data_IF_042375225158
#
_entry.id   IF_042375225158
#
_cell.length_a   1.000
_cell.length_b   1.000
_cell.length_c   1.000
_cell.angle_alpha   90.00
_cell.angle_beta   90.00
_cell.angle_gamma   90.00
#
_symmetry.space_group_name_H-M   'P 1'
#
loop_
_entity.id
_entity.type
_entity.pdbx_description
1 polymer ?
#
# COMPACT_ATOMS: atom_id res chain seq x y z
N UNK A 1 -28.58 -25.12 35.81
CA UNK A 1 -28.40 -26.12 34.69
C UNK A 1 -28.36 -25.35 32.94
N UNK A 2 -29.31 -25.03 32.82
CA UNK A 2 -29.40 -24.58 31.67
C UNK A 2 -28.07 -22.98 31.19
N UNK A 3 -28.01 -22.46 31.79
CA UNK A 3 -26.96 -21.19 31.69
C UNK A 3 -25.35 -21.70 31.53
N UNK A 4 -25.27 -22.93 32.78
CA UNK A 4 -23.83 -23.66 33.04
C UNK A 4 -23.56 -24.26 31.46
N UNK A 5 -24.52 -25.36 30.60
CA UNK A 5 -24.69 -25.79 29.72
C UNK A 5 -24.62 -24.60 28.17
N UNK A 6 -25.65 -23.72 28.45
CA UNK A 6 -24.79 -22.51 27.51
C UNK A 6 -23.54 -22.24 27.61
N UNK A 7 -23.03 -21.75 28.63
CA UNK A 7 -21.36 -21.48 28.81
C UNK A 7 -20.60 -22.42 28.19
N UNK A 8 -20.82 -24.03 28.80
CA UNK A 8 -19.93 -24.66 28.61
C UNK A 8 -19.95 -25.12 26.91
N UNK A 9 -21.14 -25.12 26.56
CA UNK A 9 -21.51 -24.68 24.76
C UNK A 9 -20.67 -23.88 24.14
N UNK A 10 -20.34 -22.63 24.51
CA UNK A 10 -20.13 -21.32 24.48
C UNK A 10 -18.63 -21.45 24.04
N UNK A 11 -18.01 -22.01 25.39
CA UNK A 11 -16.60 -22.04 25.83
C UNK A 11 -15.86 -23.00 24.46
N UNK A 12 -16.53 -24.10 24.80
CA UNK A 12 -16.09 -25.33 23.14
C UNK A 12 -16.22 -24.99 21.98
N UNK A 13 -17.40 -24.24 21.61
CA UNK A 13 -17.28 -23.26 20.23
C UNK A 13 -16.56 -22.18 19.85
N UNK A 14 -15.74 -21.66 21.14
CA UNK A 14 -15.21 -20.52 20.87
C UNK A 14 -13.75 -21.15 20.94
N UNK A 15 -13.49 -22.04 21.38
CA UNK A 15 -12.04 -23.25 21.50
C UNK A 15 -11.63 -23.65 20.17
N UNK A 16 -12.93 -24.22 19.58
CA UNK A 16 -12.71 -24.98 18.03
C UNK A 16 -12.43 -23.90 17.47
N UNK A 17 -13.22 -22.53 17.22
CA UNK A 17 -12.97 -21.44 16.15
C UNK A 17 -11.68 -20.82 16.71
N UNK A 18 -11.26 -20.87 17.78
CA UNK A 18 -9.81 -19.89 18.06
C UNK A 18 -8.27 -21.13 17.34
N UNK A 19 -8.56 -23.08 17.27
CA UNK A 19 -8.08 -24.07 16.93
C UNK A 19 -8.17 -24.14 15.68
N UNK A 20 -8.96 -23.37 15.01
CA UNK A 20 -9.32 -23.80 13.34
C UNK A 20 -8.20 -22.36 12.53
N UNK A 21 -8.55 -21.26 13.38
CA UNK A 21 -7.85 -19.90 13.16
C UNK A 21 -6.36 -20.03 13.30
N UNK A 22 -5.83 -20.67 14.21
CA UNK A 22 -4.68 -20.85 14.70
C UNK A 22 -3.69 -21.83 13.74
N UNK A 23 -4.39 -22.80 13.30
CA UNK A 23 -4.25 -23.55 12.51
C UNK A 23 -3.95 -23.40 11.07
N UNK A 24 -4.96 -22.57 10.64
CA UNK A 24 -4.79 -21.80 9.57
C UNK A 24 -3.92 -20.99 9.27
N UNK A 25 -3.74 -20.03 10.29
CA UNK A 25 -2.37 -18.85 10.51
C UNK A 25 -1.08 -19.56 10.48
N UNK A 26 -0.76 -21.15 11.01
CA UNK A 26 -0.05 -21.71 10.50
C UNK A 26 0.12 -22.08 9.29
N UNK A 27 -0.60 -22.62 8.70
CA UNK A 27 -0.34 -23.16 6.90
C UNK A 27 -0.43 -21.95 5.97
N UNK A 28 -1.06 -20.96 6.21
CA UNK A 28 -0.53 -19.89 5.85
C UNK A 28 0.63 -19.11 5.50
N UNK A 29 1.63 -18.95 6.97
CA UNK A 29 3.00 -18.29 7.45
C UNK A 29 3.76 -20.02 7.05
N UNK A 30 3.61 -20.91 6.42
CA UNK A 30 4.37 -21.82 6.00
C UNK A 30 4.00 -21.39 4.54
N UNK A 31 3.12 -21.40 3.69
CA UNK A 31 2.91 -21.49 2.44
C UNK A 31 3.56 -20.28 2.14
N UNK A 32 3.45 -18.95 2.71
CA UNK A 32 4.69 -17.68 2.51
C UNK A 32 5.90 -18.27 2.42
N UNK A 33 6.41 -18.80 3.70
CA UNK A 33 7.52 -19.02 4.00
C UNK A 33 8.75 -19.78 3.02
N UNK A 34 7.46 -21.13 2.59
CA UNK A 34 7.87 -21.94 1.11
C UNK A 34 8.13 -20.63 -0.22
N UNK A 35 6.56 -19.95 -0.52
CA UNK A 35 6.51 -19.25 -1.64
C UNK A 35 7.16 -18.26 -2.20
N UNK A 36 8.04 -17.48 -1.15
CA UNK A 36 9.02 -16.34 -1.03
C UNK A 36 10.49 -16.70 -0.78
N UNK A 37 10.72 -17.91 -0.54
CA UNK A 37 12.35 -18.61 -0.23
C UNK A 37 12.99 -17.42 0.04
N UNK A 38 12.92 -16.70 1.34
CA UNK A 38 13.61 -15.58 1.97
C UNK A 38 13.33 -14.35 1.19
N UNK A 39 12.71 -13.54 0.87
CA UNK A 39 12.23 -12.28 0.19
C UNK A 39 11.31 -11.60 1.11
N UNK A 40 10.32 -12.62 1.98
CA UNK A 40 9.73 -11.40 2.79
C UNK A 40 10.14 -10.97 3.77
N UNK A 41 9.92 -9.64 4.15
CA UNK A 41 10.30 -9.01 4.93
C UNK A 41 10.07 -9.50 6.25
N UNK A 42 10.22 -9.63 7.27
CA UNK A 42 9.77 -9.52 8.53
C UNK A 42 8.93 -9.20 8.96
N UNK A 43 7.74 -9.05 9.61
CA UNK A 43 6.78 -7.88 10.49
C UNK A 43 7.00 -6.65 11.29
N UNK A 44 7.18 -5.55 10.91
CA UNK A 44 7.22 -4.62 11.54
C UNK A 44 7.49 -4.81 13.21
N UNK A 45 8.79 -4.33 13.34
CA UNK A 45 8.77 -4.39 15.47
C UNK A 45 7.25 -3.74 15.66
N UNK A 46 6.83 -4.57 16.60
CA UNK A 46 5.61 -3.71 17.28
C UNK A 46 4.41 -4.29 16.81
N UNK A 47 4.08 -4.85 15.42
CA UNK A 47 2.38 -5.36 14.40
C UNK A 47 3.01 -6.78 14.89
N UNK A 48 1.91 -7.49 15.68
CA UNK A 48 1.97 -8.91 15.79
C UNK A 48 0.60 -9.07 15.08
N UNK A 49 1.10 -10.41 14.66
CA UNK A 49 -0.53 -10.73 13.79
C UNK A 49 -1.33 -11.51 14.89
N UNK A 50 -2.47 -10.92 15.25
CA UNK A 50 -3.44 -11.82 16.09
C UNK A 50 -4.44 -12.69 15.18
N UNK A 51 -4.99 -13.75 15.56
CA UNK A 51 -5.90 -14.94 15.06
C UNK A 51 -6.74 -14.47 14.88
N UNK A 52 -7.60 -13.26 15.37
CA UNK A 52 -8.85 -12.61 14.84
C UNK A 52 -8.47 -11.60 14.29
N UNK A 53 -8.14 -10.43 15.23
CA UNK A 53 -8.05 -9.40 14.75
C UNK A 53 -6.37 -8.57 13.72
N UNK A 54 -5.72 -9.87 13.38
CA UNK A 54 -4.37 -9.20 12.81
C UNK A 54 -3.86 -8.65 13.36
N UNK A 55 -3.76 -7.53 12.09
CA UNK A 55 -2.34 -6.58 12.64
C UNK A 55 -2.90 -5.51 13.94
N UNK A 56 -4.68 -5.20 13.81
CA UNK A 56 -5.19 -4.09 13.69
C UNK A 56 -5.14 -3.50 15.52
N UNK A 57 -4.78 -4.27 16.38
CA UNK A 57 -4.28 -3.70 17.96
C UNK A 57 -2.63 -3.18 18.09
N UNK A 58 -1.75 -2.94 17.03
CA UNK A 58 -0.85 -2.46 16.56
C UNK A 58 -0.78 -1.40 16.07
N UNK A 59 -1.52 -1.35 15.21
CA UNK A 59 -1.68 -0.24 13.95
C UNK A 59 -2.81 0.47 14.67
N UNK A 60 -3.49 0.62 15.26
CA UNK A 60 -3.91 2.05 16.71
C UNK A 60 -3.22 3.29 16.42
N UNK A 61 -2.20 2.60 17.14
CA UNK A 61 -1.28 3.84 18.15
C UNK A 61 -0.55 4.48 16.69
N UNK A 62 -0.27 3.62 15.76
CA UNK A 62 0.53 4.36 14.61
C UNK A 62 -0.18 4.86 13.11
N UNK A 63 -1.50 4.84 13.26
CA UNK A 63 -2.27 4.91 12.21
C UNK A 63 -2.04 6.20 11.71
N UNK A 64 -1.46 7.15 12.43
CA UNK A 64 -1.55 8.89 12.34
C UNK A 64 0.18 8.99 11.75
N UNK A 65 0.94 7.93 11.50
CA UNK A 65 2.13 7.67 11.27
C UNK A 65 2.53 6.54 10.54
N UNK A 66 1.39 6.13 9.84
CA UNK A 66 1.78 5.03 9.40
C UNK A 66 2.80 4.93 8.10
N UNK A 67 3.00 5.80 7.39
CA UNK A 67 4.24 6.11 6.63
C UNK A 67 5.19 6.08 7.08
N UNK A 68 5.39 6.62 8.66
CA UNK A 68 6.49 7.41 9.22
C UNK A 68 7.48 5.03 9.75
N UNK A 69 6.36 5.21 9.83
CA UNK A 69 6.48 3.39 10.23
C UNK A 69 6.96 2.29 9.44
N UNK A 70 6.21 2.58 8.17
CA UNK A 70 6.69 2.16 6.97
C UNK A 70 8.21 1.76 6.57
N UNK A 71 8.55 3.42 6.65
CA UNK A 71 9.82 3.70 5.96
C UNK A 71 10.99 3.56 6.85
N UNK A 72 10.99 3.53 8.42
CA UNK A 72 11.55 2.79 9.31
C UNK A 72 11.93 1.38 9.25
N UNK A 73 10.55 0.63 9.30
CA UNK A 73 10.53 -0.99 8.86
C UNK A 73 11.38 -1.27 7.74
N UNK A 74 10.90 -0.43 6.44
CA UNK A 74 11.48 -0.69 5.50
C UNK A 74 13.15 -0.51 5.28
N UNK A 75 13.88 0.34 6.38
CA UNK A 75 15.13 0.86 6.06
C UNK A 75 15.72 -0.59 7.19
N UNK A 76 15.21 -0.51 8.47
CA UNK A 76 15.69 -2.06 9.18
C UNK A 76 15.84 -3.11 8.47
N UNK A 77 14.90 -3.41 7.24
CA UNK A 77 14.61 -4.38 6.59
C UNK A 77 15.55 -4.71 6.04
N UNK A 78 16.07 -3.89 5.13
CA UNK A 78 17.03 -3.71 4.14
C UNK A 78 18.59 -3.94 4.90
N UNK A 79 18.66 -3.28 5.79
CA UNK A 79 19.97 -3.21 6.76
C UNK A 79 20.22 -4.85 7.67
N UNK A 80 19.03 -5.69 7.85
CA UNK A 80 19.17 -7.07 8.58
C UNK A 80 19.09 -8.14 7.03
N UNK A 81 18.81 -7.61 5.87
CA UNK A 81 18.93 -8.32 4.59
C UNK A 81 20.23 -9.02 4.54
N UNK A 82 21.08 -9.99 4.80
CA UNK A 82 22.31 -10.28 4.88
C UNK A 82 22.82 -10.70 3.71
N UNK A 83 21.89 -10.82 2.37
CA UNK A 83 21.93 -10.82 1.25
C UNK A 83 21.73 -9.75 -0.12
N UNK A 84 22.16 -8.41 0.54
CA UNK A 84 21.71 -7.43 -0.60
C UNK A 84 20.38 -7.44 -1.51
N UNK A 85 19.53 -8.17 -0.74
CA UNK A 85 18.00 -8.03 -1.44
C UNK A 85 17.30 -6.04 -1.01
N UNK A 86 17.22 -5.81 -1.95
CA UNK A 86 16.71 -4.09 -1.73
C UNK A 86 15.07 -3.76 -2.16
N UNK A 87 14.47 -5.35 -2.62
CA UNK A 87 13.19 -5.29 -2.94
C UNK A 87 12.51 -6.32 -2.06
N UNK A 88 10.98 -6.15 -1.03
CA UNK A 88 10.80 -7.28 0.04
C UNK A 88 9.17 -6.85 -0.58
N UNK A 89 8.76 -8.04 -0.10
CA UNK A 89 6.81 -8.14 0.25
C UNK A 89 6.79 -7.10 1.70
N UNK A 90 6.19 -6.67 1.41
CA UNK A 90 5.67 -5.75 2.36
C UNK A 90 3.90 -6.00 3.27
N UNK A 91 3.79 -6.90 4.27
CA UNK A 91 2.22 -6.95 4.35
C UNK A 91 2.20 -5.63 5.17
N UNK A 92 0.94 -5.16 4.56
CA UNK A 92 0.63 -3.96 5.29
C UNK A 92 -0.87 -3.89 6.07
N UNK A 93 -0.79 -3.46 7.41
CA UNK A 93 -2.19 -3.69 8.47
C UNK A 93 -2.90 -3.81 7.63
N UNK A 94 -4.04 -4.34 6.79
CA UNK A 94 -5.12 -4.65 6.15
C UNK A 94 -6.54 -3.67 7.56
N UNK A 95 -7.49 -2.63 7.27
CA UNK A 95 -8.22 -2.27 8.23
C UNK A 95 -9.47 -3.32 8.38
N UNK A 96 -9.64 -3.54 9.57
CA UNK A 96 -10.59 -3.86 10.39
C UNK A 96 -10.75 -5.80 10.57
N UNK A 97 -10.87 -6.81 9.42
CA UNK A 97 -11.38 -8.01 9.92
C UNK A 97 -10.88 -8.88 8.94
N UNK A 98 -10.34 -10.28 9.57
CA UNK A 98 -9.69 -11.01 8.86
C UNK A 98 -10.58 -11.98 7.40
N UNK A 99 -12.06 -11.86 7.55
CA UNK A 99 -13.20 -11.83 6.59
C UNK A 99 -13.02 -10.81 5.67
N UNK A 100 -12.98 -9.52 5.80
CA UNK A 100 -12.85 -8.80 4.69
C UNK A 100 -11.57 -9.11 3.72
N UNK A 101 -12.27 -8.91 2.39
CA UNK A 101 -11.51 -9.33 0.81
C UNK A 101 -10.46 -8.34 0.44
N UNK A 102 -9.53 -8.12 1.28
CA UNK A 102 -8.59 -7.38 1.21
C UNK A 102 -7.12 -7.71 1.74
N UNK A 103 -6.63 -8.99 1.73
CA UNK A 103 -4.88 -8.57 1.69
C UNK A 103 -4.14 -8.11 0.57
N UNK A 104 -4.51 -6.69 0.97
CA UNK A 104 -3.55 -5.21 0.20
C UNK A 104 -1.78 -5.82 0.64
N UNK A 105 -1.74 -6.39 -0.22
CA UNK A 105 -0.25 -7.03 -0.36
C UNK A 105 0.19 -6.40 -1.19
N UNK A 106 1.54 -5.24 -0.33
CA UNK A 106 2.30 -4.11 -1.08
C UNK A 106 3.84 -4.83 -1.34
N UNK A 107 4.03 -4.79 -2.29
CA UNK A 107 5.58 -4.60 -2.46
C UNK A 107 6.31 -3.14 -2.18
N UNK A 108 7.46 -3.35 -1.43
CA UNK A 108 8.16 -2.41 -1.29
C UNK A 108 9.22 -2.50 -2.26
N UNK A 109 9.49 -1.62 -3.03
CA UNK A 109 10.35 -1.83 -4.55
C UNK A 109 11.93 -0.89 -4.07
N UNK A 110 13.02 -1.03 -3.59
CA UNK A 110 13.73 0.06 -3.18
C UNK A 110 14.57 -0.09 -4.14
N UNK A 111 15.21 -1.17 -5.21
CA UNK A 111 16.25 -1.60 -5.51
C UNK A 111 16.44 -0.44 -6.63
N UNK A 112 16.93 -0.16 -7.17
CA UNK A 112 17.18 0.90 -8.65
C UNK A 112 16.71 0.04 -10.09
N UNK A 113 17.25 -1.02 -10.24
CA UNK A 113 16.68 -1.66 -11.38
C UNK A 113 15.12 -2.21 -11.62
N UNK A 114 14.92 -2.65 -10.28
CA UNK A 114 13.14 -2.66 -10.29
C UNK A 114 12.03 -1.51 -10.52
N UNK A 115 12.70 -0.22 -9.50
CA UNK A 115 11.98 0.71 -9.89
C UNK A 115 12.34 1.16 -11.10
N UNK A 116 13.21 1.16 -12.28
CA UNK A 116 13.41 1.57 -13.14
C UNK A 116 12.58 0.89 -14.04
N UNK A 117 12.45 -0.49 -14.20
CA UNK A 117 11.24 -1.71 -14.63
C UNK A 117 10.32 -1.51 -14.40
N UNK A 118 9.64 -0.98 -13.31
CA UNK A 118 8.16 -0.41 -12.68
C UNK A 118 7.67 1.05 -13.53
N UNK A 119 8.76 2.04 -13.46
CA UNK A 119 8.49 3.46 -13.72
C UNK A 119 8.82 3.66 -14.75
N UNK A 120 9.62 3.08 -15.78
CA UNK A 120 10.02 3.30 -16.92
C UNK A 120 10.00 2.39 -18.28
N UNK A 121 10.55 1.34 -17.78
CA UNK A 121 10.74 0.18 -18.98
C UNK A 121 9.41 -0.67 -19.32
N UNK A 122 8.72 -0.69 -18.20
CA UNK A 122 7.19 -1.69 -17.79
C UNK A 122 6.49 -1.21 -17.77
N UNK A 123 6.67 0.10 -17.79
CA UNK A 123 5.07 1.11 -16.93
C UNK A 123 3.56 0.79 -17.58
N UNK A 124 3.55 0.27 -18.46
CA UNK A 124 2.39 -0.11 -18.91
C UNK A 124 1.67 -1.61 -18.97
N UNK A 125 2.34 -2.06 -17.87
CA UNK A 125 2.14 -3.69 -17.22
C UNK A 125 1.72 -3.06 -15.84
N UNK A 126 1.93 -1.98 -15.72
CA UNK A 126 1.58 -1.63 -13.84
C UNK A 126 -0.27 -1.18 -13.57
N UNK A 127 -0.60 -1.44 -13.86
CA UNK A 127 -2.04 -0.57 -13.96
C UNK A 127 -2.25 -0.02 -12.35
N UNK A 128 -3.12 1.07 -11.92
CA UNK A 128 -3.41 1.28 -10.76
C UNK A 128 -4.51 0.81 -10.47
N UNK A 129 -5.59 0.11 -11.52
CA UNK A 129 -6.41 -0.62 -10.66
C UNK A 129 -8.23 0.20 -10.64
N UNK A 130 -8.99 -0.53 -10.54
CA UNK A 130 -10.58 -0.12 -9.67
C UNK A 130 -10.74 0.69 -8.59
N UNK A 131 -9.83 0.37 -7.39
CA UNK A 131 -10.70 0.55 -6.53
C UNK A 131 -9.34 1.21 -6.11
N UNK A 132 -8.18 1.95 -6.84
CA UNK A 132 -7.35 2.95 -6.74
C UNK A 132 -8.36 4.61 -6.99
N UNK A 133 -8.95 4.04 -8.14
CA UNK A 133 -9.95 4.95 -9.24
C UNK A 133 -10.61 5.66 -8.27
N UNK A 134 -11.68 4.77 -7.77
CA UNK A 134 -12.72 5.12 -7.18
C UNK A 134 -12.85 5.52 -5.76
N UNK A 135 -11.36 5.48 -4.66
CA UNK A 135 -11.17 5.69 -3.75
C UNK A 135 -10.25 6.97 -3.89
N UNK A 136 -10.04 7.30 -5.24
CA UNK A 136 -9.64 9.19 -5.42
C UNK A 136 -10.45 9.91 -6.51
N UNK A 137 -10.93 9.33 -6.71
CA UNK A 137 -12.17 9.76 -8.09
C UNK A 137 -12.85 11.40 -7.16
N UNK A 138 -13.42 11.10 -6.17
CA UNK A 138 -13.95 12.66 -5.88
C UNK A 138 -12.97 13.45 -5.57
N UNK A 139 -11.62 13.31 -5.02
CA UNK A 139 -10.62 13.87 -4.84
C UNK A 139 -9.85 14.83 -6.15
N UNK A 140 -9.56 13.47 -6.96
CA UNK A 140 -8.60 13.69 -8.47
C UNK A 140 -9.48 13.50 -9.40
N UNK A 141 -10.34 13.14 -9.52
CA UNK A 141 -11.68 13.17 -10.78
C UNK A 141 -11.16 12.05 -11.34
N UNK A 142 -10.93 12.28 -12.86
CA UNK A 142 -10.30 11.38 -14.27
C UNK A 142 -9.29 12.17 -14.43
N UNK A 143 -9.01 12.98 -14.04
CA UNK A 143 -7.33 13.32 -14.18
C UNK A 143 -6.54 12.95 -14.45
N UNK A 144 -5.26 13.32 -14.74
CA UNK A 144 -3.48 12.41 -14.82
C UNK A 144 -2.89 11.14 -14.47
N UNK A 145 -3.41 11.80 -13.07
CA UNK A 145 -3.10 11.03 -11.08
C UNK A 145 -4.53 9.88 -11.29
N UNK A 146 -5.59 10.25 -11.70
CA UNK A 146 -6.36 9.25 -11.55
C UNK A 146 -6.93 8.45 -12.74
N UNK A 147 -6.14 9.14 -14.05
CA UNK A 147 -6.41 7.78 -15.03
C UNK A 147 -5.79 6.96 -15.18
N UNK A 148 -6.16 5.97 -15.74
CA UNK A 148 -5.20 4.41 -16.11
C UNK A 148 -4.55 4.48 -16.66
N UNK A 149 -3.47 3.82 -17.29
CA UNK A 149 -2.71 4.22 -18.17
C UNK A 149 -2.28 2.59 -19.01
N UNK A 150 -2.80 1.62 -18.81
CA UNK A 150 -2.58 0.56 -19.44
C UNK A 150 -3.86 -0.12 -20.13
N UNK A 151 -3.31 -1.02 -21.54
CA UNK A 151 -4.36 -0.84 -22.58
C UNK A 151 -5.24 0.23 -23.28
N UNK A 152 -6.03 0.07 -23.43
CA UNK A 152 -6.94 1.42 -24.17
C UNK A 152 -6.70 2.56 -23.36
N UNK A 153 -7.01 2.70 -22.09
CA UNK A 153 -6.84 3.98 -21.25
C UNK A 153 -5.64 4.99 -21.23
N UNK A 154 -4.75 3.80 -21.97
CA UNK A 154 -3.57 4.48 -21.63
C UNK A 154 -3.51 6.30 -23.06
N UNK A 155 -3.91 5.81 -23.91
CA UNK A 155 -3.63 6.86 -24.95
C UNK A 155 -4.73 7.93 -24.01
N UNK A 156 -5.50 8.58 -23.51
CA UNK A 156 -5.99 9.74 -22.82
C UNK A 156 -4.55 9.41 -21.48
N UNK A 157 -4.32 9.14 -20.61
CA UNK A 157 -3.37 9.33 -19.55
C UNK A 157 -2.15 10.08 -20.51
N UNK A 158 -1.58 9.40 -21.67
CA UNK A 158 -0.60 10.19 -22.05
C UNK A 158 -0.82 11.48 -22.93
N UNK A 159 -2.34 12.13 -23.24
CA UNK A 159 -2.64 13.24 -23.80
C UNK A 159 -2.36 14.39 -22.45
N UNK A 160 -3.35 13.76 -21.72
CA UNK A 160 -2.93 14.78 -20.45
C UNK A 160 -2.10 15.29 -20.08
N UNK A 161 -1.40 14.14 -19.78
CA UNK A 161 0.03 13.94 -19.50
C UNK A 161 0.85 15.28 -20.24
N UNK A 162 0.85 14.95 -21.84
CA UNK A 162 1.55 16.01 -22.82
C UNK A 162 1.50 17.28 -22.48
N UNK A 163 -0.27 17.61 -22.24
CA UNK A 163 -0.85 19.07 -21.78
C UNK A 163 -0.73 19.22 -20.42
N UNK A 164 -0.37 19.06 -19.58
CA UNK A 164 0.40 19.11 -18.02
C UNK A 164 1.52 19.58 -18.79
N UNK A 165 2.47 18.54 -19.20
CA UNK A 165 3.67 18.99 -19.04
C UNK A 165 4.14 20.10 -19.77
N UNK A 166 3.49 20.58 -20.55
CA UNK A 166 3.47 21.84 -21.48
C UNK A 166 3.02 23.02 -20.81
N UNK A 167 1.73 23.06 -20.12
CA UNK A 167 1.65 24.16 -18.95
C UNK A 167 2.56 24.18 -17.64
N UNK A 168 3.29 23.21 -17.31
CA UNK A 168 3.61 23.58 -16.20
C UNK A 168 5.71 23.61 -16.41
N UNK A 169 5.49 23.64 -17.82
CA UNK A 169 6.81 23.96 -18.99
C UNK A 169 8.07 25.48 -18.18
N UNK A 170 9.22 25.66 -18.65
CA UNK A 170 9.85 26.48 -17.34
C UNK A 170 9.68 27.84 -18.34
N UNK A 171 8.83 27.93 -19.50
CA UNK A 171 8.79 29.13 -20.71
C UNK A 171 7.43 29.08 -19.81
N UNK A 172 6.57 28.62 -19.58
CA UNK A 172 4.68 28.99 -19.20
C UNK A 172 5.17 29.49 -17.94
N UNK A 173 6.37 28.61 -16.85
CA UNK A 173 6.02 29.18 -15.23
C UNK A 173 7.14 30.54 -15.49
N UNK A 174 7.71 30.85 -16.00
CA UNK A 174 8.36 32.35 -16.41
C UNK A 174 7.82 33.21 -16.91
N UNK A 175 6.79 32.80 -17.62
CA UNK A 175 5.68 33.72 -18.03
C UNK A 175 4.49 34.05 -16.93
N UNK A 176 4.21 33.34 -16.02
CA UNK A 176 3.54 33.24 -15.02
C UNK A 176 3.95 34.18 -13.89
N UNK A 177 5.10 33.86 -13.53
CA UNK A 177 5.82 34.68 -12.45
C UNK A 177 6.00 35.94 -12.88
N UNK A 178 6.71 36.29 -13.91
CA UNK A 178 6.37 37.39 -14.83
C UNK A 178 5.63 38.48 -14.53
N UNK A 179 4.82 38.03 -14.68
CA UNK A 179 3.08 38.46 -15.24
C UNK A 179 2.93 38.79 -13.49
N UNK A 180 2.89 37.90 -12.75
CA UNK A 180 2.86 38.15 -11.41
C UNK A 180 3.33 39.31 -10.55
N UNK A 181 4.37 38.95 -11.29
CA UNK A 181 5.71 40.17 -9.95
C UNK A 181 4.95 41.68 -10.81
N UNK A 182 5.08 41.69 -12.05
CA UNK A 182 4.37 42.59 -12.52
C UNK A 182 3.09 43.64 -12.53
N UNK A 183 2.22 42.26 -12.44
CA UNK A 183 0.72 43.06 -11.53
C UNK A 183 0.99 43.26 -9.92
N UNK A 184 1.78 42.75 -9.39
CA UNK A 184 2.25 43.38 -7.71
C UNK A 184 2.74 44.71 -7.84
N UNK A 185 3.78 44.97 -8.84
CA UNK A 185 4.39 46.11 -8.75
C UNK A 185 3.77 47.60 -9.46
N UNK A 186 2.31 46.97 -10.30
CA UNK A 186 1.62 48.04 -11.01
C UNK A 186 0.24 48.07 -9.58
N UNK A 187 0.57 47.15 -8.63
CA UNK A 187 -0.64 47.71 -7.36
C UNK A 187 -0.01 48.73 -6.28
N UNK A 188 1.30 49.02 -6.74
CA UNK A 188 2.10 49.89 -5.26
C UNK A 188 2.10 51.17 -6.20
#
# INVERSE_FOLDING_TARGET
AALAAALAAAVRIAGGLLAAALLRDAVERVGELLHYRGRLAPLAPGLVRWPLVRQLPGVLPIINRLHDHCLRWAQLTQQRARGGARTYRILMPSPLLRWAPAESEFVHISDPACVRHVLKDAFHVYGKGAGFREHFHDFLGSGIFNADHVGAAMRGWRMQRKVAAYEFSVARFRHFAAGEIAGRARGL
#
